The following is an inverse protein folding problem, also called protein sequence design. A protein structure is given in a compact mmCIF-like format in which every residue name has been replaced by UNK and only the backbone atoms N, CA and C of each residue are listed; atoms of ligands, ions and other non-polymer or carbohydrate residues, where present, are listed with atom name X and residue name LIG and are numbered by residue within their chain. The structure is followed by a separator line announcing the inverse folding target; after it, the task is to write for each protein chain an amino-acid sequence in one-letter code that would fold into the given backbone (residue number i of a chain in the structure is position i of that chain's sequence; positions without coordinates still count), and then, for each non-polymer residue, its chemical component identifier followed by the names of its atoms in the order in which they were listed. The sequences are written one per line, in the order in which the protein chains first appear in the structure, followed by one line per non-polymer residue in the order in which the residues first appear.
data_IF_202852261440
#
_entry.id   IF_202852261440
#
_cell.length_a   1.000
_cell.length_b   1.000
_cell.length_c   1.000
_cell.angle_alpha   90.00
_cell.angle_beta   90.00
_cell.angle_gamma   90.00
#
_symmetry.space_group_name_H-M   'P 1'
#
loop_
_entity.id
_entity.type
_entity.pdbx_description
1 polymer ?
#
# COMPACT_ATOMS: atom_id res chain seq x y z
N UNK A 1 -16.86 -22.99 -17.59
CA UNK A 1 -17.14 -21.44 -16.47
C UNK A 1 -16.34 -20.59 -17.50
N UNK A 2 -17.25 -19.81 -16.81
CA UNK A 2 -17.11 -17.98 -17.24
C UNK A 2 -15.60 -17.70 -16.58
N UNK A 3 -15.28 -16.95 -17.73
CA UNK A 3 -13.71 -16.17 -17.33
C UNK A 3 -14.16 -15.20 -15.59
N UNK A 4 -14.92 -14.76 -15.75
CA UNK A 4 -15.13 -13.68 -14.26
C UNK A 4 -15.41 -14.57 -13.70
N UNK A 5 -15.78 -15.84 -13.48
CA UNK A 5 -16.04 -16.77 -12.08
C UNK A 5 -14.47 -17.14 -11.82
N UNK A 6 -13.47 -17.44 -12.72
CA UNK A 6 -12.57 -17.69 -11.73
C UNK A 6 -11.91 -16.63 -11.32
N UNK A 7 -11.63 -15.48 -12.22
CA UNK A 7 -11.11 -14.25 -11.47
C UNK A 7 -11.88 -13.68 -9.95
N UNK A 8 -13.08 -14.01 -9.59
CA UNK A 8 -13.90 -14.23 -8.54
C UNK A 8 -13.95 -15.16 -7.57
N UNK A 9 -13.64 -16.54 -7.77
CA UNK A 9 -13.24 -17.42 -7.32
C UNK A 9 -11.61 -17.32 -6.44
N UNK A 10 -10.81 -17.16 -7.10
CA UNK A 10 -9.29 -16.81 -6.79
C UNK A 10 -9.23 -15.36 -6.00
N UNK A 11 -9.77 -14.78 -5.50
CA UNK A 11 -9.59 -13.05 -5.31
C UNK A 11 -10.77 -13.91 -4.21
N UNK A 12 -11.51 -14.50 -3.99
CA UNK A 12 -12.19 -14.71 -3.08
C UNK A 12 -11.16 -15.48 -2.33
N UNK A 13 -10.81 -16.90 -3.12
CA UNK A 13 -9.82 -17.79 -2.37
C UNK A 13 -8.86 -16.85 -1.33
N UNK A 14 -8.29 -16.47 -2.01
CA UNK A 14 -7.11 -15.21 -1.13
C UNK A 14 -7.23 -14.26 -0.33
N UNK A 15 -8.43 -13.76 -0.39
CA UNK A 15 -9.07 -12.74 0.60
C UNK A 15 -9.74 -13.98 1.87
N UNK A 16 -10.05 -15.13 1.58
CA UNK A 16 -10.29 -15.92 2.48
C UNK A 16 -9.30 -16.60 3.35
N UNK A 17 -8.04 -16.57 2.89
CA UNK A 17 -7.12 -17.17 3.28
C UNK A 17 -6.42 -15.84 4.09
N UNK A 18 -6.10 -15.23 3.73
CA UNK A 18 -5.46 -13.67 4.82
C UNK A 18 -6.34 -13.51 5.52
N UNK A 19 -7.80 -12.89 5.29
CA UNK A 19 -8.90 -13.42 6.69
C UNK A 19 -8.75 -14.15 7.77
N UNK A 20 -8.14 -15.25 7.52
CA UNK A 20 -7.97 -16.58 8.21
C UNK A 20 -6.71 -16.59 9.03
N UNK A 21 -5.72 -15.53 8.84
CA UNK A 21 -4.43 -15.34 9.28
C UNK A 21 -4.51 -14.06 10.18
N UNK A 22 -5.11 -14.15 11.19
CA UNK A 22 -4.79 -13.27 12.56
C UNK A 22 -3.73 -12.55 12.60
N UNK A 23 -2.49 -12.90 12.53
CA UNK A 23 -1.47 -12.30 12.51
C UNK A 23 -0.47 -11.53 11.68
N UNK A 24 -1.27 -11.41 10.48
CA UNK A 24 -1.55 -10.06 9.16
C UNK A 24 -2.74 -9.32 9.49
N UNK A 25 -3.42 -9.56 9.62
CA UNK A 25 -5.54 -9.12 9.43
C UNK A 25 -5.11 -8.04 10.70
N UNK A 26 -4.39 -8.34 11.77
CA UNK A 26 -4.65 -7.52 13.21
C UNK A 26 -3.81 -6.30 13.08
N UNK A 27 -2.55 -6.92 12.83
CA UNK A 27 -1.47 -5.82 12.50
C UNK A 27 -1.60 -4.61 11.54
N UNK A 28 -2.19 -5.06 10.26
CA UNK A 28 -2.25 -4.43 9.35
C UNK A 28 -3.19 -3.47 9.55
N UNK A 29 -4.56 -3.55 10.18
CA UNK A 29 -5.21 -3.13 10.25
C UNK A 29 -4.80 -1.55 11.51
N UNK A 30 -4.66 -2.57 12.75
CA UNK A 30 -4.27 -2.17 14.05
C UNK A 30 -3.18 -0.95 14.13
N UNK A 31 -2.28 -1.37 13.17
CA UNK A 31 -0.76 -0.35 13.69
C UNK A 31 -1.49 1.08 12.98
N UNK A 32 -1.48 1.01 11.54
CA UNK A 32 -2.02 2.81 11.09
C UNK A 32 -3.27 3.49 11.79
N UNK A 33 -4.17 2.55 12.12
CA UNK A 33 -5.51 3.00 13.63
C UNK A 33 -4.59 3.98 14.62
N UNK A 34 -4.02 2.51 15.22
CA UNK A 34 -3.02 2.98 16.79
C UNK A 34 -2.34 4.55 16.30
N UNK A 35 -1.62 4.67 15.12
CA UNK A 35 -0.85 5.76 15.03
C UNK A 35 -1.64 6.56 15.02
N UNK A 36 -2.50 6.65 13.99
CA UNK A 36 -3.52 7.80 14.18
C UNK A 36 -4.44 8.08 14.89
N UNK A 37 -4.52 7.21 15.64
CA UNK A 37 -5.11 8.02 17.15
C UNK A 37 -3.97 8.38 18.02
N UNK A 38 -2.92 7.71 18.26
CA UNK A 38 -1.88 8.29 19.20
C UNK A 38 -1.47 10.11 18.86
N UNK A 39 -1.47 9.91 17.47
CA UNK A 39 -0.75 10.75 16.97
C UNK A 39 -1.81 12.58 16.34
N UNK A 40 -2.73 11.79 15.68
CA UNK A 40 -3.56 12.66 15.38
C UNK A 40 -4.88 12.95 16.39
N UNK A 41 -5.14 12.09 17.13
CA UNK A 41 -6.08 12.16 17.91
C UNK A 41 -5.81 12.85 19.57
N UNK A 42 -4.89 12.09 20.39
CA UNK A 42 -4.48 11.75 21.95
C UNK A 42 -3.15 13.36 21.64
N UNK A 43 -2.23 13.06 20.36
CA UNK A 43 -0.84 13.85 21.22
C UNK A 43 -1.31 15.00 20.80
N UNK A 44 -2.39 16.36 20.25
CA UNK A 44 -3.05 17.00 19.65
C UNK A 44 -2.60 18.44 19.43
N UNK A 45 -1.41 18.64 19.51
CA UNK A 45 -0.12 19.63 20.21
C UNK A 45 0.07 20.31 18.36
N UNK A 46 -1.13 21.31 18.09
CA UNK A 46 -1.41 22.43 17.15
C UNK A 46 -1.87 21.85 15.88
N UNK A 47 -3.27 21.44 15.47
CA UNK A 47 -3.25 21.49 14.84
C UNK A 47 -2.64 19.87 13.29
N UNK A 48 -3.52 19.47 12.39
CA UNK A 48 -2.98 18.52 11.61
C UNK A 48 -3.80 17.34 11.50
N UNK A 49 -4.35 16.81 12.41
CA UNK A 49 -5.02 15.15 12.43
C UNK A 49 -5.38 14.99 10.72
N UNK A 50 -6.26 16.29 10.10
CA UNK A 50 -6.50 16.02 8.29
C UNK A 50 -4.75 15.76 7.95
N UNK A 51 -3.65 16.02 8.07
CA UNK A 51 -2.32 16.28 8.09
C UNK A 51 -2.04 14.59 8.14
N UNK A 52 -2.12 14.10 9.50
CA UNK A 52 -1.90 12.89 9.61
C UNK A 52 -2.76 11.64 9.12
N UNK A 53 -4.16 11.76 8.55
CA UNK A 53 -4.73 11.35 8.41
C UNK A 53 -4.57 10.76 6.97
N UNK A 54 -4.09 11.64 6.30
CA UNK A 54 -3.54 11.20 5.13
C UNK A 54 -2.57 10.49 5.52
N UNK A 55 -1.43 11.08 6.19
CA UNK A 55 0.01 10.14 5.84
C UNK A 55 -0.27 8.75 6.34
N UNK A 56 -1.02 8.57 7.57
CA UNK A 56 -1.54 7.09 8.08
C UNK A 56 -2.30 6.29 7.09
N UNK A 57 -3.51 7.20 5.95
CA UNK A 57 -3.89 6.23 5.40
C UNK A 57 -2.98 5.54 4.16
N UNK A 58 -2.35 6.76 3.84
CA UNK A 58 -0.85 6.04 2.48
C UNK A 58 -0.10 4.75 3.21
N UNK A 59 0.83 4.73 4.63
CA UNK A 59 0.93 3.90 5.36
C UNK A 59 0.64 2.81 5.30
N UNK A 60 -1.05 3.08 6.06
CA UNK A 60 -1.56 1.82 6.45
C UNK A 60 -2.13 0.59 4.77
N UNK A 61 -2.10 1.44 3.84
CA UNK A 61 -2.63 0.82 2.71
C UNK A 61 -1.50 0.17 1.64
N UNK A 62 -0.18 1.19 1.88
CA UNK A 62 0.74 0.61 1.69
C UNK A 62 1.14 -0.95 2.58
N UNK A 63 0.76 -0.93 3.31
CA UNK A 63 1.50 -2.71 4.33
C UNK A 63 1.07 -3.82 3.21
N UNK A 64 -0.26 -3.73 3.32
CA UNK A 64 -0.86 -4.78 2.51
C UNK A 64 -0.89 -4.89 1.19
N UNK A 65 -0.65 -3.89 0.32
CA UNK A 65 -0.24 -4.34 -0.98
C UNK A 65 0.82 -4.74 -1.11
N UNK A 66 2.32 -4.71 -0.11
CA UNK A 66 3.49 -5.10 -0.45
C UNK A 66 3.78 -6.41 0.42
N UNK A 67 3.32 -6.87 1.53
CA UNK A 67 3.08 -8.15 2.29
C UNK A 67 2.75 -9.02 1.86
N UNK A 68 1.36 -8.87 1.31
CA UNK A 68 0.46 -9.92 0.62
C UNK A 68 1.36 -10.50 -0.11
N UNK A 69 1.16 -9.29 -1.47
CA UNK A 69 2.25 -9.90 -2.84
C UNK A 69 3.86 -10.62 -2.57
N UNK A 70 4.76 -10.15 -1.23
CA UNK A 70 5.79 -10.42 -1.36
C UNK A 70 5.43 -11.76 -0.64
N UNK A 71 4.76 -11.77 0.26
CA UNK A 71 5.01 -13.04 2.02
C UNK A 71 4.25 -14.28 0.90
N UNK A 72 3.07 -13.75 0.64
CA UNK A 72 1.90 -14.71 -0.31
C UNK A 72 2.78 -15.55 -1.71
N UNK A 73 2.89 -14.75 -2.54
CA UNK A 73 4.05 -15.56 -3.62
C UNK A 73 5.01 -15.62 -3.44
N UNK A 74 6.12 -15.38 -2.47
CA UNK A 74 6.98 -16.35 -1.86
C UNK A 74 6.69 -17.60 -1.37
N UNK A 75 6.13 -17.86 -0.76
CA UNK A 75 4.93 -19.18 0.11
C UNK A 75 4.74 -19.68 -1.04
N UNK A 76 3.59 -19.33 -1.99
CA UNK A 76 2.92 -19.91 -2.86
C UNK A 76 3.73 -20.40 -4.02
N UNK A 77 5.19 -19.68 -3.58
CA UNK A 77 6.76 -20.74 -5.00
C UNK A 77 6.81 -21.54 -4.15
N UNK A 78 7.39 -21.62 -2.51
CA UNK A 78 8.07 -22.45 -1.89
C UNK A 78 7.24 -24.13 -1.45
N UNK A 79 6.25 -23.92 -1.27
CA UNK A 79 4.44 -24.93 -1.59
C UNK A 79 4.40 -25.52 -2.83
N UNK A 80 4.74 -25.06 -3.62
CA UNK A 80 4.33 -25.64 -5.10
C UNK A 80 3.10 -25.37 -5.72
N UNK A 81 2.09 -24.09 -4.99
CA UNK A 81 1.19 -23.64 -5.46
C UNK A 81 0.91 -23.10 -6.78
N UNK A 82 2.23 -22.54 -6.83
CA UNK A 82 1.88 -21.57 -8.04
C UNK A 82 2.58 -22.15 -9.46
N UNK A 83 3.05 -23.51 -8.80
CA UNK A 83 3.86 -24.22 -10.43
C UNK A 83 2.29 -25.24 -10.79
N UNK A 84 1.26 -25.77 -9.63
CA UNK A 84 0.19 -25.93 -9.82
C UNK A 84 -0.74 -25.40 -10.39
N UNK A 85 -0.81 -24.10 -9.75
CA UNK A 85 -1.81 -23.13 -10.32
C UNK A 85 -1.48 -22.59 -11.94
N UNK A 86 0.22 -22.21 -12.61
CA UNK A 86 0.85 -22.46 -13.73
C UNK A 86 0.20 -23.72 -14.71
N UNK A 87 -0.03 -24.72 -14.30
CA UNK A 87 -0.59 -26.11 -14.76
C UNK A 87 -1.84 -26.23 -15.53
N UNK A 88 -2.63 -25.27 -14.00
CA UNK A 88 -4.27 -25.43 -14.36
C UNK A 88 -4.56 -24.24 -15.77
N UNK A 89 -5.85 -24.57 -16.40
CA UNK A 89 -6.43 -23.67 -17.38
C UNK A 89 -6.31 -22.28 -17.23
N UNK A 90 -6.01 -21.72 -15.52
CA UNK A 90 -6.18 -20.29 -15.42
C UNK A 90 -4.99 -19.39 -15.76
N UNK A 91 -5.44 -18.53 -15.97
CA UNK A 91 -4.40 -17.50 -16.61
C UNK A 91 -3.95 -17.11 -15.53
N UNK A 92 -2.01 -16.87 -15.16
CA UNK A 92 -1.70 -16.09 -14.14
C UNK A 92 -1.95 -14.84 -14.15
N UNK A 93 -3.01 -13.99 -15.24
CA UNK A 93 -3.61 -12.34 -14.73
C UNK A 93 -4.82 -12.36 -13.65
N UNK A 94 -5.64 -13.94 -13.77
CA UNK A 94 -6.00 -14.38 -12.38
C UNK A 94 -5.63 -14.65 -11.10
N UNK A 95 -4.43 -14.89 -10.88
CA UNK A 95 -3.83 -14.79 -10.00
C UNK A 95 -3.65 -13.39 -9.50
N UNK A 96 -2.92 -12.80 -10.24
CA UNK A 96 -2.31 -11.34 -9.94
C UNK A 96 -3.47 -10.39 -9.15
N UNK A 97 -4.87 -10.39 -10.48
CA UNK A 97 -5.92 -9.50 -10.04
C UNK A 97 -6.49 -10.00 -8.35
N UNK A 98 -6.56 -11.26 -8.63
CA UNK A 98 -7.08 -12.14 -6.98
C UNK A 98 -6.15 -11.41 -5.90
N UNK A 99 -4.93 -11.35 -6.09
CA UNK A 99 -3.98 -11.12 -5.12
C UNK A 99 -4.27 -9.10 -4.49
N UNK A 100 -4.17 -8.84 -5.91
CA UNK A 100 -4.45 -7.19 -6.28
C UNK A 100 -5.73 -6.87 -5.69
N UNK A 101 -6.95 -7.85 -5.70
CA UNK A 101 -8.30 -7.64 -4.86
C UNK A 101 -8.19 -7.60 -3.75
N UNK A 102 -7.55 -8.65 -3.35
CA UNK A 102 -7.41 -8.22 -1.80
C UNK A 102 -6.78 -7.19 -1.14
N UNK A 103 -5.66 -7.10 -1.68
CA UNK A 103 -4.86 -5.88 -1.35
C UNK A 103 -5.58 -4.31 -1.19
N UNK A 104 -6.96 -4.15 -2.37
CA UNK A 104 -7.45 -3.38 -2.43
C UNK A 104 -8.83 -3.06 -1.13
N UNK A 105 -9.20 -4.59 -0.99
CA UNK A 105 -9.98 -4.50 -0.19
C UNK A 105 -9.97 -4.53 1.35
N UNK A 106 -8.27 -4.84 1.70
CA UNK A 106 -7.74 -4.32 2.95
C UNK A 106 -7.68 -2.87 2.85
N UNK A 107 -7.08 -2.00 1.65
CA UNK A 107 -7.13 -0.48 1.57
C UNK A 107 -8.10 0.08 1.86
N UNK A 108 -9.08 -0.35 1.63
CA UNK A 108 -11.02 0.05 1.69
C UNK A 108 -11.30 0.08 3.19
N UNK A 109 -10.90 -1.45 4.18
CA UNK A 109 -10.98 -1.35 5.30
C UNK A 109 -10.45 -0.29 5.93
N UNK A 110 -8.90 -0.48 5.79
CA UNK A 110 -7.74 0.80 6.42
C UNK A 110 -8.68 1.49 5.92
N UNK A 111 -8.87 2.73 4.96
CA UNK A 111 -9.61 4.10 4.83
C UNK A 111 -10.89 4.18 5.48
N UNK A 112 -11.46 2.92 5.45
CA UNK A 112 -13.30 3.31 5.96
C UNK A 112 -12.73 3.24 7.48
N UNK A 113 -11.93 2.37 8.30
CA UNK A 113 -11.65 2.61 9.89
C UNK A 113 -10.50 4.06 9.97
N UNK A 114 -9.45 4.61 9.22
CA UNK A 114 -9.08 5.94 9.50
C UNK A 114 -10.26 7.04 9.15
N UNK A 115 -10.88 6.98 8.14
CA UNK A 115 -11.72 8.09 7.88
C UNK A 115 -12.95 7.92 8.99
N UNK A 116 -13.57 7.40 9.13
CA UNK A 116 -14.42 7.24 10.64
C UNK A 116 -13.77 7.80 11.70
N UNK A 117 -12.76 7.61 12.04
CA UNK A 117 -12.35 7.67 13.02
C UNK A 117 -11.47 9.27 12.92
N UNK A 118 -11.21 9.46 11.56
CA UNK A 118 -11.11 11.17 11.52
C UNK A 118 -11.80 12.08 11.58
N UNK A 119 -12.67 11.68 11.26
CA UNK A 119 -14.48 12.84 10.95
C UNK A 119 -15.14 12.36 12.58
N UNK A 120 -14.87 11.25 13.30
CA UNK A 120 -15.83 11.13 14.20
C UNK A 120 -14.86 11.57 15.49
N UNK A 121 -13.36 11.69 16.25
CA UNK A 121 -12.55 11.49 16.82
C UNK A 121 -11.36 12.44 16.42
N UNK A 122 -10.77 12.40 15.04
CA UNK A 122 -10.06 13.64 14.91
C UNK A 122 -10.24 14.64 14.57
N UNK A 123 -11.67 15.37 14.65
CA UNK A 123 -12.56 16.71 14.27
C UNK A 123 -11.96 17.25 12.88
N UNK A 124 -11.76 16.44 11.76
CA UNK A 124 -11.05 16.31 10.59
C UNK A 124 -12.18 16.84 9.71
N UNK A 125 -12.42 18.20 9.40
CA UNK A 125 -13.45 18.61 8.32
C UNK A 125 -13.01 18.52 7.29
N UNK A 126 -13.65 17.81 5.99
CA UNK A 126 -13.41 17.60 4.82
C UNK A 126 -14.73 17.62 3.93
N UNK A 127 -14.98 18.29 2.75
CA UNK A 127 -15.94 17.82 1.86
C UNK A 127 -16.02 16.50 1.61
N UNK A 128 -17.18 16.18 0.92
CA UNK A 128 -17.45 14.53 0.27
C UNK A 128 -16.95 14.47 -0.63
N UNK A 129 -16.84 15.51 -0.99
CA UNK A 129 -16.04 15.42 -2.44
C UNK A 129 -14.35 15.15 -2.09
N UNK A 130 -13.71 15.87 -1.20
CA UNK A 130 -12.32 15.19 -1.04
C UNK A 130 -12.15 14.28 -0.36
N UNK A 131 -13.24 13.98 0.65
CA UNK A 131 -13.55 12.23 1.32
C UNK A 131 -13.15 11.25 0.05
N UNK A 132 -14.15 11.38 -0.96
CA UNK A 132 -14.04 10.79 -2.10
C UNK A 132 -13.34 10.82 -3.16
N UNK A 133 -12.13 12.28 -2.93
CA UNK A 133 -11.12 12.20 -4.19
C UNK A 133 -9.80 11.47 -2.69
N UNK A 134 -9.96 11.73 -2.01
CA UNK A 134 -8.83 11.05 -1.40
C UNK A 134 -8.71 9.71 -1.18
N UNK A 135 -9.57 9.20 -1.20
CA UNK A 135 -9.86 7.40 -1.05
C UNK A 135 -9.41 7.55 -2.76
N UNK A 136 -9.66 7.45 -3.68
CA UNK A 136 -9.73 7.06 -4.86
C UNK A 136 -8.08 7.65 -5.24
N UNK A 137 -7.55 8.69 -4.75
CA UNK A 137 -6.07 8.81 -4.57
C UNK A 137 -5.38 7.67 -3.99
N UNK A 138 -5.47 7.56 -2.93
CA UNK A 138 -4.83 6.52 -1.96
C UNK A 138 -4.97 5.12 -2.71
N UNK A 139 -6.12 4.86 -2.80
CA UNK A 139 -6.51 3.23 -3.69
C UNK A 139 -6.03 3.07 -4.84
N UNK A 140 -5.84 4.38 -6.26
CA UNK A 140 -5.14 4.26 -6.63
C UNK A 140 -3.38 3.82 -6.91
N UNK A 141 -3.33 4.90 -6.10
CA UNK A 141 -1.52 4.93 -5.45
C UNK A 141 -1.37 3.52 -5.07
N UNK A 142 -1.63 2.68 -4.80
CA UNK A 142 -1.18 1.33 -4.35
C UNK A 142 -0.43 0.50 -4.89
N UNK A 143 -0.84 0.62 -6.50
CA UNK A 143 -0.18 -0.18 -7.64
C UNK A 143 1.47 -0.18 -7.62
N UNK A 144 2.15 0.72 -7.09
CA UNK A 144 3.60 0.72 -7.04
C UNK A 144 3.81 -0.02 -6.34
N UNK A 145 3.23 -0.14 -4.71
CA UNK A 145 3.22 -0.96 -3.61
C UNK A 145 3.10 -2.55 -3.84
N UNK A 146 2.13 -2.18 -4.45
CA UNK A 146 1.49 -3.87 -5.01
C UNK A 146 2.95 -5.02 -6.32
N UNK A 147 3.50 -3.54 -7.08
CA UNK A 147 4.56 -4.02 -7.78
C UNK A 147 5.84 -4.25 -7.36
N UNK A 148 6.16 -3.50 -6.07
CA UNK A 148 7.33 -3.76 -5.18
C UNK A 148 7.43 -5.16 -4.43
N UNK A 149 5.73 -5.35 -4.03
CA UNK A 149 5.61 -6.51 -3.18
C UNK A 149 5.80 -7.84 -4.04
N UNK A 150 5.36 -7.68 -5.54
CA UNK A 150 5.38 -9.00 -6.36
C UNK A 150 6.89 -9.35 -6.59
N UNK A 151 7.60 -7.85 -6.84
CA UNK A 151 9.21 -8.12 -7.66
C UNK A 151 9.94 -8.87 -6.45
N UNK A 152 9.75 -8.61 -4.92
CA UNK A 152 10.15 -9.26 -4.03
C UNK A 152 10.08 -10.89 -3.80
N UNK A 153 8.43 -10.74 -3.85
CA UNK A 153 7.60 -12.38 -3.82
C UNK A 153 8.61 -13.31 -4.94
N UNK A 154 8.62 -12.75 -6.17
CA UNK A 154 9.38 -13.28 -7.28
C UNK A 154 10.78 -13.74 -6.95
N UNK A 155 11.18 -12.39 -6.38
CA UNK A 155 13.06 -12.62 -5.98
C UNK A 155 13.40 -13.28 -4.85
N UNK A 156 12.96 -13.59 -3.91
CA UNK A 156 12.91 -13.63 -2.52
C UNK A 156 12.45 -15.40 -2.04
N UNK A 157 13.16 -16.04 -0.69
CA UNK A 157 12.31 -17.21 -0.51
C UNK A 157 11.37 -16.82 0.56
N UNK A 158 10.22 -17.58 0.93
CA UNK A 158 9.64 -17.86 1.41
C UNK A 158 9.65 -17.27 3.17
N UNK A 159 10.72 -17.56 3.63
CA UNK A 159 11.53 -17.10 5.01
C UNK A 159 12.20 -15.79 4.65
N UNK A 160 12.79 -15.37 3.68
CA UNK A 160 13.42 -14.14 3.66
C UNK A 160 12.02 -12.74 3.44
N UNK A 161 11.34 -13.25 2.97
CA UNK A 161 10.30 -11.99 2.16
C UNK A 161 9.93 -11.29 3.26
N UNK A 162 9.29 -11.93 4.33
CA UNK A 162 8.55 -10.76 5.33
C UNK A 162 9.42 -9.85 6.11
N UNK A 163 10.81 -10.64 6.29
CA UNK A 163 12.00 -9.73 6.97
C UNK A 163 12.44 -8.65 5.67
N UNK A 164 12.66 -8.84 4.41
CA UNK A 164 13.58 -7.99 3.62
C UNK A 164 12.15 -6.79 2.87
N UNK A 165 10.87 -7.24 3.48
CA UNK A 165 10.07 -6.43 3.47
C UNK A 165 9.44 -5.60 4.23
N UNK A 166 9.94 -5.75 5.21
CA UNK A 166 9.60 -5.32 6.24
C UNK A 166 10.93 -3.93 6.31
N UNK A 167 12.13 -4.31 6.40
CA UNK A 167 13.55 -3.90 6.01
C UNK A 167 13.44 -2.25 4.85
N UNK A 168 12.36 -2.48 4.02
CA UNK A 168 11.74 -1.72 2.90
C UNK A 168 10.92 -0.55 3.51
N UNK A 169 9.81 -1.37 3.85
CA UNK A 169 8.48 -0.67 4.29
C UNK A 169 8.88 0.51 5.33
N UNK A 170 9.74 0.01 5.99
CA UNK A 170 9.65 1.08 7.67
C UNK A 170 10.70 2.14 6.88
N UNK A 171 12.19 2.09 6.27
CA UNK A 171 12.90 3.25 5.63
C UNK A 171 11.78 4.13 5.33
N UNK A 172 11.28 3.33 4.12
CA UNK A 172 10.38 4.03 2.82
C UNK A 172 9.11 4.68 4.11
N UNK A 173 8.50 4.45 4.82
CA UNK A 173 7.32 5.11 6.02
C UNK A 173 8.03 6.54 6.30
N UNK A 174 9.23 5.49 6.88
CA UNK A 174 10.11 6.85 7.93
C UNK A 174 10.50 7.96 6.85
N UNK A 175 11.19 7.89 5.99
CA UNK A 175 11.87 9.03 5.20
C UNK A 175 10.90 9.58 4.04
N UNK A 176 10.05 8.70 3.91
CA UNK A 176 8.59 9.94 2.61
C UNK A 176 7.85 10.83 3.84
N UNK A 177 8.17 10.83 5.03
CA UNK A 177 7.40 11.54 6.18
C UNK A 177 6.29 11.43 6.86
N UNK A 178 5.55 9.77 6.35
CA UNK A 178 4.75 9.57 6.93
C UNK A 178 4.00 9.44 8.41
N UNK A 179 4.76 9.23 9.28
CA UNK A 179 5.41 9.17 10.70
C UNK A 179 5.30 10.85 10.94
N UNK A 180 6.92 11.75 10.84
CA UNK A 180 6.93 12.65 10.68
C UNK A 180 7.05 13.35 10.02
N UNK A 181 6.63 15.07 9.89
CA UNK A 181 6.44 15.73 8.73
C UNK A 181 7.80 16.07 8.49
N UNK A 182 8.26 16.15 7.04
CA UNK A 182 9.81 16.03 6.58
C UNK A 182 10.42 17.22 6.56
N UNK A 183 9.99 18.25 7.23
CA UNK A 183 10.84 19.71 7.50
C UNK A 183 10.88 19.16 8.72
N UNK A 184 11.05 18.48 9.52
CA UNK A 184 11.41 18.17 11.12
C UNK A 184 12.56 17.40 10.58
N UNK A 185 13.11 16.53 8.96
CA UNK A 185 14.24 16.56 9.00
C UNK A 185 15.51 17.07 8.32
N UNK A 186 16.31 16.74 8.28
CA UNK A 186 17.69 17.24 7.69
C UNK A 186 18.00 17.85 6.12
N UNK A 187 18.19 18.61 5.35
CA UNK A 187 17.67 19.09 3.79
C UNK A 187 18.35 17.66 3.03
N UNK A 188 19.17 17.07 3.38
CA UNK A 188 19.54 16.01 2.55
C UNK A 188 18.96 14.50 2.67
N UNK A 189 17.67 14.55 3.89
CA UNK A 189 17.06 13.39 4.22
C UNK A 189 15.62 13.72 3.19
N UNK A 190 15.55 15.13 3.04
CA UNK A 190 13.95 15.68 2.46
C UNK A 190 14.10 14.88 1.31
N UNK A 191 15.57 15.33 0.75
CA UNK A 191 16.14 15.07 -0.78
C UNK A 191 15.61 13.56 -1.04
N UNK A 192 15.95 12.75 0.23
CA UNK A 192 15.84 11.26 -0.27
C UNK A 192 14.52 10.97 -0.44
N UNK A 193 13.44 11.43 0.16
CA UNK A 193 12.03 11.39 0.01
C UNK A 193 11.80 11.00 -1.45
N UNK A 194 12.30 11.72 -2.29
CA UNK A 194 12.04 11.70 -3.77
C UNK A 194 12.53 10.88 -4.27
N UNK A 195 13.11 9.63 -3.88
CA UNK A 195 12.98 8.50 -4.01
C UNK A 195 11.98 7.43 -4.03
N UNK A 196 11.28 8.04 -2.85
CA UNK A 196 10.28 6.78 -2.18
C UNK A 196 9.21 7.42 -2.81
N UNK A 197 8.07 5.95 -3.55
CA UNK A 197 6.83 6.22 -4.32
C UNK A 197 5.85 6.51 -3.30
N UNK A 198 5.92 6.13 -1.17
CA UNK A 198 5.15 6.47 -0.37
C UNK A 198 5.33 7.92 -0.28
N UNK A 199 6.23 8.94 -0.71
CA UNK A 199 6.33 10.08 -0.34
C UNK A 199 5.44 10.57 -1.60
N UNK A 200 5.15 9.97 -3.02
CA UNK A 200 4.75 11.32 -4.04
C UNK A 200 3.58 10.49 -3.93
N UNK A 201 2.90 9.57 -3.35
CA UNK A 201 1.74 9.03 -3.30
C UNK A 201 0.83 9.80 -1.87
N UNK A 202 1.72 10.23 -0.49
CA UNK A 202 1.70 11.49 0.31
C UNK A 202 1.53 12.46 -0.29
N UNK A 203 2.03 12.93 -0.92
CA UNK A 203 2.12 14.35 -1.68
C UNK A 203 0.62 14.86 -2.36
N UNK A 204 0.12 13.46 -2.70
CA UNK A 204 -1.19 13.66 -4.21
C UNK A 204 -2.16 13.36 -2.93
N UNK A 205 -2.49 13.03 -2.01
CA UNK A 205 -3.34 12.48 -0.92
C UNK A 205 -3.11 14.13 -0.09
N UNK A 206 -2.30 14.72 -0.24
CA UNK A 206 -2.10 16.28 0.86
C UNK A 206 -2.44 17.11 0.12
N UNK A 207 -2.27 17.09 -1.13
CA UNK A 207 -2.63 18.53 -2.16
C UNK A 207 -4.34 18.23 -2.16
N UNK A 208 -5.04 17.23 -2.01
CA UNK A 208 -6.24 17.22 -1.95
C UNK A 208 -6.70 17.98 -0.98
N UNK A 209 -6.10 18.39 0.44
CA UNK A 209 -6.74 18.52 1.40
C UNK A 209 -5.70 20.27 1.85
N UNK A 210 -5.17 20.31 0.44
CA UNK A 210 -4.13 21.65 0.09
C UNK A 210 -2.93 21.88 1.27
N UNK A 211 -2.21 20.42 1.80
CA UNK A 211 -1.22 20.56 2.44
C UNK A 211 -0.21 20.10 1.72
N UNK A 212 -0.28 19.69 0.64
CA UNK A 212 1.25 19.14 -0.17
C UNK A 212 2.19 20.30 0.00
N UNK A 213 3.39 19.89 -0.47
CA UNK A 213 4.69 20.86 -0.31
C UNK A 213 4.79 21.63 -1.65
N UNK A 214 3.65 22.25 -1.87
CA UNK A 214 3.38 23.28 -3.17
C UNK A 214 4.00 22.46 -4.72
N UNK A 215 4.71 21.31 -4.87
CA UNK A 215 4.76 20.75 -5.89
C UNK A 215 3.78 20.22 -6.96
N UNK A 216 4.10 20.52 -8.47
CA UNK A 216 2.98 19.98 -10.20
C UNK A 216 2.46 18.67 -9.32
N UNK A 217 1.00 18.66 -9.01
CA UNK A 217 0.60 17.17 -9.40
C UNK A 217 0.97 16.22 -10.39
N UNK A 218 1.02 16.76 -11.68
CA UNK A 218 2.02 15.79 -12.56
C UNK A 218 3.26 15.49 -12.18
N UNK A 219 4.15 16.17 -11.71
CA UNK A 219 5.30 15.48 -11.25
C UNK A 219 5.18 13.93 -10.32
N UNK A 220 4.39 14.10 -9.66
CA UNK A 220 3.98 13.06 -8.54
C UNK A 220 3.26 11.88 -9.21
N UNK A 221 2.93 12.31 -10.27
CA UNK A 221 1.68 11.13 -10.63
C UNK A 221 2.69 10.92 -12.68
N UNK A 222 3.54 11.68 -12.30
CA UNK A 222 4.64 11.07 -13.52
C UNK A 222 5.77 10.13 -12.96
N UNK A 223 6.37 10.81 -11.61
CA UNK A 223 6.84 9.63 -10.63
C UNK A 223 6.90 8.31 -10.38
N UNK A 224 5.39 8.29 -9.85
CA UNK A 224 4.60 7.24 -9.31
C UNK A 224 4.52 6.60 -10.82
N UNK A 225 3.84 6.84 -11.66
CA UNK A 225 3.75 6.09 -12.87
C UNK A 225 5.28 5.43 -13.80
N UNK A 226 6.76 6.40 -13.57
CA UNK A 226 7.49 5.64 -13.97
C UNK A 226 8.08 4.93 -13.34
N UNK A 227 7.76 4.85 -11.60
CA UNK A 227 8.41 3.49 -10.74
C UNK A 227 7.74 2.44 -10.80
N UNK A 228 6.65 2.95 -11.02
CA UNK A 228 5.29 1.38 -11.42
C UNK A 228 5.92 0.67 -12.70
N UNK A 229 6.36 1.71 -13.94
CA UNK A 229 6.63 1.45 -15.08
C UNK A 229 8.06 0.26 -14.90
N UNK A 230 8.58 0.81 -14.17
CA UNK A 230 10.46 0.72 -14.21
C UNK A 230 9.88 -0.84 -13.18
N UNK A 231 8.99 -0.50 -12.38
CA UNK A 231 8.82 -1.98 -11.07
C UNK A 231 7.84 -3.02 -12.55
N UNK A 232 7.14 -2.81 -13.00
CA UNK A 232 6.69 -4.08 -13.81
C UNK A 232 7.84 -4.55 -14.93
N UNK A 233 8.46 -3.54 -15.18
CA UNK A 233 9.31 -4.33 -16.30
C UNK A 233 10.53 -5.34 -15.72
N UNK A 234 10.74 -4.62 -14.74
CA UNK A 234 11.59 -5.67 -13.60
C UNK A 234 10.81 -7.09 -13.03
N UNK A 235 9.77 -7.22 -12.93
CA UNK A 235 8.69 -8.09 -12.62
C UNK A 235 8.81 -8.80 -14.29
N UNK A 236 8.61 -8.12 -15.15
CA UNK A 236 8.31 -9.31 -16.03
C UNK A 236 9.60 -9.86 -17.00
N UNK A 237 10.76 -9.20 -16.27
CA UNK A 237 11.89 -9.73 -16.88
C UNK A 237 12.58 -10.61 -15.55
N UNK A 238 12.05 -10.87 -14.19
CA UNK A 238 12.18 -11.74 -13.32
C UNK A 238 11.32 -12.95 -14.07
N UNK A 239 10.32 -12.81 -13.95
CA UNK A 239 9.03 -14.03 -14.60
C UNK A 239 9.47 -14.61 -15.73
N UNK A 240 10.41 -14.14 -16.77
CA UNK A 240 10.62 -14.58 -17.59
C UNK A 240 12.14 -15.41 -17.94
N UNK A 241 12.83 -15.02 -16.66
CA UNK A 241 14.07 -15.90 -16.14
C UNK A 241 13.68 -16.77 -15.31
N UNK A 242 12.36 -17.27 -14.47
CA UNK A 242 12.17 -18.21 -14.05
C UNK A 242 11.26 -19.77 -15.12
#
# INVERSE_FOLDING_TARGET
MSSLTLYYKEARYDLLSILRTPAFVLPALAFPLMFYLFFGVFFRSGGGADYLLVTYSCFGVMGPAMFNFAAGIASDRAHGWLTLKQLSPMPFSAYLLGKLSTSLVFSVVILALLFSTGAGLGGVVLSDGQWLLLAITILVGTLPFALLGLLLGLSLSDKAAPGVVNLIYLPMAFLSGLWLPLFLFPDWLQQLAWLWPSFHLSQLGLKVIAQDLGFSWFSHLGALLLMSMLLALACARRFRQM
#
